data_IF_488575012389
#
_entry.id   IF_488575012389
#
_cell.length_a   1.000
_cell.length_b   1.000
_cell.length_c   1.000
_cell.angle_alpha   90.00
_cell.angle_beta   90.00
_cell.angle_gamma   90.00
#
_symmetry.space_group_name_H-M   'P 1'
#
loop_
_entity.id
_entity.type
_entity.pdbx_description
1 polymer ?
#
# COMPACT_ATOMS: atom_id res chain seq x y z
N UNK A 1 -5.67 20.01 11.14
CA UNK A 1 -5.67 20.43 10.04
C UNK A 1 -6.91 19.55 9.28
N UNK A 2 -7.59 20.57 8.79
CA UNK A 2 -9.01 19.85 8.25
C UNK A 2 -9.00 20.08 6.76
N UNK A 3 -9.00 19.02 6.15
CA UNK A 3 -9.47 19.06 4.81
C UNK A 3 -10.68 19.72 4.28
N UNK A 4 -10.74 20.27 2.59
CA UNK A 4 -12.47 20.44 2.46
C UNK A 4 -12.47 18.78 1.72
N UNK A 5 -13.46 18.79 1.21
CA UNK A 5 -14.38 17.77 0.40
C UNK A 5 -13.62 17.20 -0.28
N UNK A 6 -13.12 18.31 -1.56
CA UNK A 6 -12.70 18.29 -2.67
C UNK A 6 -11.22 17.74 -2.66
N UNK A 7 -10.61 18.28 -1.84
CA UNK A 7 -9.14 17.53 -1.37
C UNK A 7 -8.98 16.39 -0.53
N UNK A 8 -9.64 15.53 0.26
CA UNK A 8 -9.86 14.69 0.52
C UNK A 8 -10.28 13.41 -0.47
N UNK A 9 -11.43 13.64 -1.69
CA UNK A 9 -11.18 13.28 -2.74
C UNK A 9 -9.92 13.03 -3.40
N UNK A 10 -9.64 13.93 -3.41
CA UNK A 10 -8.34 13.55 -4.84
C UNK A 10 -7.03 13.06 -3.58
N UNK A 11 -7.04 13.24 -2.34
CA UNK A 11 -6.46 12.31 -1.42
C UNK A 11 -6.82 10.56 -1.11
N UNK A 12 -7.86 10.50 -1.46
CA UNK A 12 -8.41 8.97 -1.22
C UNK A 12 -8.13 8.72 -2.48
N UNK A 13 -8.01 9.37 -3.61
CA UNK A 13 -8.10 8.80 -5.16
C UNK A 13 -6.51 8.43 -4.97
N UNK A 14 -5.41 9.74 -4.60
CA UNK A 14 -4.18 9.21 -4.20
C UNK A 14 -3.54 7.64 -4.08
N UNK A 15 -4.42 7.72 -2.86
CA UNK A 15 -3.73 6.50 -1.87
C UNK A 15 -4.47 5.48 -2.73
N UNK A 16 -5.19 5.19 -3.36
CA UNK A 16 -6.07 4.69 -3.59
C UNK A 16 -4.63 3.63 -4.88
N UNK A 17 -4.29 4.51 -5.78
CA UNK A 17 -3.21 4.13 -6.65
C UNK A 17 -2.50 4.00 -6.25
N UNK A 18 -1.63 4.45 -4.71
CA UNK A 18 -0.85 4.27 -4.05
C UNK A 18 -0.97 2.52 -4.18
N UNK A 19 -1.80 2.27 -3.64
CA UNK A 19 -2.75 1.02 -2.78
C UNK A 19 -2.02 -0.34 -4.23
N UNK A 20 -2.91 0.35 -5.51
CA UNK A 20 -2.80 -0.92 -6.47
C UNK A 20 -1.12 -0.52 -7.28
N UNK A 21 -0.30 0.29 -6.67
CA UNK A 21 0.81 0.06 -7.06
C UNK A 21 1.72 -1.05 -6.03
N UNK A 22 1.78 -0.61 -4.78
CA UNK A 22 2.15 -1.33 -3.58
C UNK A 22 1.68 -2.37 -3.79
N UNK A 23 0.79 -3.62 -4.39
CA UNK A 23 -0.11 -4.40 -4.40
C UNK A 23 1.01 -5.48 -5.34
N UNK A 24 1.33 -4.56 -6.54
CA UNK A 24 2.02 -5.25 -7.68
C UNK A 24 3.51 -5.37 -7.02
N UNK A 25 4.06 -4.14 -6.86
CA UNK A 25 5.58 -4.15 -5.88
C UNK A 25 5.78 -5.33 -5.32
N UNK A 26 4.44 -5.85 -4.49
CA UNK A 26 4.94 -6.58 -3.50
C UNK A 26 4.57 -8.14 -4.07
N UNK A 27 3.74 -8.56 -5.04
CA UNK A 27 3.94 -9.61 -5.78
C UNK A 27 4.70 -10.14 -6.89
N UNK A 28 5.63 -9.06 -7.12
CA UNK A 28 7.00 -8.80 -7.82
C UNK A 28 8.00 -9.26 -6.70
N UNK A 29 7.73 -9.23 -5.89
CA UNK A 29 9.12 -8.93 -4.60
C UNK A 29 8.90 -10.75 -3.98
N UNK A 30 7.65 -11.27 -3.93
CA UNK A 30 7.50 -12.35 -3.63
C UNK A 30 8.01 -13.39 -4.62
N UNK A 31 7.83 -13.46 -5.70
CA UNK A 31 8.49 -13.70 -7.15
C UNK A 31 9.72 -14.19 -7.26
N UNK A 32 10.39 -12.73 -6.77
CA UNK A 32 11.42 -12.43 -6.76
C UNK A 32 12.34 -13.63 -5.28
N UNK A 33 11.77 -13.75 -4.12
CA UNK A 33 11.90 -14.62 -3.53
C UNK A 33 11.46 -16.18 -3.52
N UNK A 34 10.57 -16.84 -4.31
CA UNK A 34 10.58 -17.58 -4.74
C UNK A 34 11.95 -18.18 -5.59
N UNK A 35 12.18 -17.22 -6.94
CA UNK A 35 12.98 -17.15 -7.44
C UNK A 35 14.84 -17.89 -6.81
N UNK A 36 14.73 -16.83 -5.93
CA UNK A 36 16.01 -17.13 -5.18
C UNK A 36 15.94 -18.53 -4.24
N UNK A 37 14.75 -18.93 -3.80
CA UNK A 37 14.64 -20.28 -3.29
C UNK A 37 15.24 -21.26 -4.52
N UNK A 38 14.24 -21.21 -5.65
CA UNK A 38 14.26 -22.08 -6.51
C UNK A 38 15.76 -22.34 -7.09
N UNK A 39 16.59 -21.48 -7.18
CA UNK A 39 17.76 -21.76 -7.63
C UNK A 39 19.04 -21.75 -6.75
N UNK A 40 18.86 -21.45 -5.32
CA UNK A 40 19.68 -21.73 -4.16
C UNK A 40 20.32 -20.98 -4.02
N UNK A 41 19.77 -19.80 -4.21
CA UNK A 41 20.93 -18.32 -4.05
C UNK A 41 21.38 -18.43 -2.92
N UNK A 42 22.17 -16.94 -2.41
CA UNK A 42 22.49 -17.46 -0.71
C UNK A 42 21.68 -16.40 0.12
N UNK A 43 21.65 -17.31 1.52
CA UNK A 43 20.94 -17.03 2.30
C UNK A 43 21.10 -15.59 2.64
N UNK A 44 22.18 -14.89 2.79
CA UNK A 44 21.88 -13.72 2.83
C UNK A 44 21.05 -12.51 1.87
N UNK A 45 21.36 -12.90 0.66
CA UNK A 45 20.26 -12.41 -0.33
C UNK A 45 18.92 -12.97 -0.02
N UNK A 46 18.63 -14.10 0.39
CA UNK A 46 17.32 -14.47 0.77
C UNK A 46 16.95 -13.67 1.70
N UNK A 47 17.44 -13.72 2.53
CA UNK A 47 17.17 -13.12 4.14
C UNK A 47 17.04 -11.43 3.72
N UNK A 48 17.81 -10.62 2.88
CA UNK A 48 17.75 -9.16 2.22
C UNK A 48 16.42 -9.40 1.71
N UNK A 49 16.07 -9.93 0.90
CA UNK A 49 14.66 -10.23 0.36
C UNK A 49 13.32 -10.10 0.91
N UNK A 50 13.26 -10.98 1.62
CA UNK A 50 12.30 -11.48 3.45
C UNK A 50 12.26 -10.24 3.73
N UNK A 51 13.31 -9.58 4.46
CA UNK A 51 13.19 -7.85 4.89
C UNK A 51 12.12 -6.93 4.03
N UNK A 52 13.16 -7.19 2.90
CA UNK A 52 11.85 -6.50 1.87
C UNK A 52 10.71 -6.41 1.65
N UNK A 53 10.62 -7.45 1.72
CA UNK A 53 8.96 -7.71 1.56
C UNK A 53 8.55 -7.33 2.55
N UNK A 54 9.07 -8.03 4.03
CA UNK A 54 8.28 -6.90 5.56
C UNK A 54 7.94 -5.92 5.31
N UNK A 55 9.21 -5.07 4.94
CA UNK A 55 8.78 -3.59 4.92
C UNK A 55 7.81 -3.11 3.58
N UNK A 56 7.70 -3.70 2.20
CA UNK A 56 6.69 -3.60 1.52
C UNK A 56 5.11 -3.67 2.30
N UNK A 57 5.35 -4.72 2.49
CA UNK A 57 3.83 -5.05 3.40
C UNK A 57 3.58 -4.23 4.87
N UNK A 58 4.18 -3.73 5.63
CA UNK A 58 3.99 -2.79 6.28
C UNK A 58 4.03 -1.51 6.02
N UNK A 59 4.61 -0.78 4.86
CA UNK A 59 4.14 0.35 4.02
C UNK A 59 2.30 0.07 3.62
N UNK A 60 2.05 -0.82 2.68
CA UNK A 60 0.81 -1.48 2.60
C UNK A 60 -0.26 -0.80 3.42
N UNK A 61 -0.06 -1.61 4.75
CA UNK A 61 -0.91 -1.50 5.74
C UNK A 61 -1.15 -0.25 6.24
N UNK A 62 0.08 0.66 6.13
CA UNK A 62 0.03 2.05 6.18
C UNK A 62 -0.90 3.04 5.63
N UNK A 63 -0.53 2.59 4.48
CA UNK A 63 -1.32 3.08 3.25
C UNK A 63 -3.04 2.83 3.38
N UNK A 64 -3.21 1.32 3.59
CA UNK A 64 -4.89 1.03 4.27
C UNK A 64 -5.13 1.76 5.11
N UNK A 65 -4.59 2.22 6.30
CA UNK A 65 -4.66 2.92 7.75
C UNK A 65 -5.00 4.38 7.21
N UNK A 66 -4.24 4.83 6.13
CA UNK A 66 -4.33 6.22 6.27
C UNK A 66 -5.37 6.91 5.20
N UNK A 67 -6.24 5.66 4.19
CA UNK A 67 -7.28 5.39 3.21
C UNK A 67 -8.51 5.24 4.50
N UNK A 68 -8.50 4.80 5.23
CA UNK A 68 -9.46 4.73 6.05
C UNK A 68 -10.11 6.07 6.61
N UNK A 69 -8.54 6.79 6.98
CA UNK A 69 -8.65 7.62 8.32
C UNK A 69 -9.54 8.83 7.12
N UNK A 70 -9.05 8.76 6.03
CA UNK A 70 -9.18 10.05 5.35
C UNK A 70 -11.04 9.86 4.60
N UNK A 71 -11.32 8.32 4.41
CA UNK A 71 -12.48 8.15 4.13
C UNK A 71 -13.57 8.58 4.88
N UNK A 72 -13.49 8.28 6.61
CA UNK A 72 -13.72 8.63 7.16
C UNK A 72 -13.98 10.11 7.55
N UNK A 73 -12.42 10.65 7.75
CA UNK A 73 -12.86 12.14 7.53
C UNK A 73 -14.30 12.72 6.38
N UNK A 74 -13.88 12.20 5.35
CA UNK A 74 -14.93 12.43 4.24
C UNK A 74 -16.17 12.62 4.89
N UNK A 75 -16.67 11.14 5.52
CA UNK A 75 -18.10 11.19 5.24
C UNK A 75 -18.38 12.03 6.71
N UNK A 76 -17.42 12.14 7.50
CA UNK A 76 -17.82 12.78 8.86
C UNK A 76 -18.20 14.27 8.18
N UNK A 77 -17.57 14.90 7.34
CA UNK A 77 -17.92 16.07 6.75
C UNK A 77 -19.29 16.60 5.51
N UNK A 78 -19.90 15.40 5.75
CA UNK A 78 -21.20 15.22 4.52
C UNK A 78 -20.82 14.86 3.42
N UNK A 79 -19.39 14.48 3.37
CA UNK A 79 -19.42 14.01 1.80
C UNK A 79 -20.13 12.28 1.22
N UNK A 80 -20.37 12.64 0.07
CA UNK A 80 -21.58 11.03 -0.18
C UNK A 80 -20.08 10.49 -1.30
N UNK A 81 -20.66 8.70 -1.35
CA UNK A 81 -19.76 8.36 -1.80
C UNK A 81 -19.35 8.50 -3.00
N UNK A 82 -18.39 8.28 -3.79
CA UNK A 82 -17.98 9.04 -5.58
C UNK A 82 -17.21 7.90 -5.88
N UNK A 83 -16.77 6.91 -4.97
CA UNK A 83 -15.29 5.71 -5.04
C UNK A 83 -15.75 4.59 -5.56
N UNK A 84 -16.95 4.49 -6.00
CA UNK A 84 -17.20 3.26 -6.75
C UNK A 84 -16.62 2.82 -7.91
#
# INVERSE_FOLDING_TARGET
MNFTNSELVGLISMTKDRLSDSKKVIKRQEKIIIDHHKYKDDQQIIELSLHTLKQLEENHKQLIFLKEKLTKQFYSQGGKEVFI
#
